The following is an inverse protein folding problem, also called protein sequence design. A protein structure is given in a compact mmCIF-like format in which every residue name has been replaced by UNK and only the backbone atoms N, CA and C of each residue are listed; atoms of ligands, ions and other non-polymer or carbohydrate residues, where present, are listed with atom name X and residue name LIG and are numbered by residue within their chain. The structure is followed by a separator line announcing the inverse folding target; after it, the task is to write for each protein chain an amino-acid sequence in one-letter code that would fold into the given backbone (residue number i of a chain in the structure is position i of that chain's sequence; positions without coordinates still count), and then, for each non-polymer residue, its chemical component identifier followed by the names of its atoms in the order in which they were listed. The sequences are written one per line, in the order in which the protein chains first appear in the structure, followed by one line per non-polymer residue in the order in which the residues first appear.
data_IF_786666169115
#
_entry.id   IF_786666169115
#
_cell.length_a   1.000
_cell.length_b   1.000
_cell.length_c   1.000
_cell.angle_alpha   90.00
_cell.angle_beta   90.00
_cell.angle_gamma   90.00
#
_symmetry.space_group_name_H-M   'P 1'
#
loop_
_entity.id
_entity.type
_entity.pdbx_description
1 polymer ?
#
# COMPACT_ATOMS: atom_id res chain seq x y z
N UNK A 1 -3.05 8.51 5.83
CA UNK A 1 -2.58 9.16 4.82
C UNK A 1 -3.19 9.49 3.50
N UNK A 2 -2.49 10.82 2.96
CA UNK A 2 -3.56 11.79 1.69
C UNK A 2 -2.38 11.06 0.31
N UNK A 3 -2.77 10.38 -0.51
CA UNK A 3 -2.05 9.66 -2.07
C UNK A 3 -2.77 10.84 -2.89
N UNK A 4 -1.97 11.49 -4.18
CA UNK A 4 -2.39 11.82 -4.94
C UNK A 4 -2.66 11.08 -5.66
N UNK A 5 -2.30 9.59 -6.29
CA UNK A 5 -2.17 8.89 -6.93
C UNK A 5 -3.51 8.20 -7.03
N UNK A 6 -3.67 7.73 -5.84
CA UNK A 6 -5.42 7.10 -5.16
C UNK A 6 -6.03 8.47 -5.13
N UNK A 7 -6.38 9.75 -5.42
CA UNK A 7 -7.19 10.43 -5.82
C UNK A 7 -7.63 10.75 -6.72
N UNK A 8 -6.47 10.69 -7.81
CA UNK A 8 -6.29 10.57 -9.05
C UNK A 8 -7.24 9.44 -9.80
N UNK A 9 -7.35 8.41 -9.15
CA UNK A 9 -7.79 6.82 -9.44
C UNK A 9 -6.97 6.32 -10.46
N UNK A 10 -5.62 6.21 -10.30
CA UNK A 10 -4.97 5.79 -11.01
C UNK A 10 -4.10 4.65 -10.44
N UNK A 11 -3.83 4.37 -9.16
CA UNK A 11 -4.05 3.51 -8.49
C UNK A 11 -4.80 3.07 -7.02
N UNK A 12 -4.81 1.81 -7.32
CA UNK A 12 -5.54 1.02 -6.16
C UNK A 12 -4.65 0.18 -5.25
N UNK A 13 -3.41 0.08 -5.19
CA UNK A 13 -2.86 -0.86 -4.59
C UNK A 13 -2.93 -1.09 -2.79
N UNK A 14 -3.76 0.22 -2.16
CA UNK A 14 -3.89 0.71 -1.30
C UNK A 14 -5.31 0.12 -0.64
N UNK A 15 -6.21 -0.89 -1.08
CA UNK A 15 -7.38 -1.07 -0.79
C UNK A 15 -8.55 -0.50 0.49
N UNK A 16 -7.38 0.06 1.66
CA UNK A 16 -7.80 0.32 2.85
C UNK A 16 -7.40 1.79 3.19
N UNK A 17 -7.23 2.46 2.22
CA UNK A 17 -6.76 4.07 2.35
C UNK A 17 -7.51 4.91 2.90
N UNK A 18 -9.10 4.89 2.52
CA UNK A 18 -9.76 5.43 2.97
C UNK A 18 -9.89 5.38 4.68
N UNK A 19 -9.42 4.15 4.93
CA UNK A 19 -10.58 4.10 6.33
C UNK A 19 -9.43 4.28 7.29
N UNK A 20 -9.47 4.95 8.65
CA UNK A 20 -8.64 5.82 9.41
C UNK A 20 -8.26 4.55 10.03
N UNK A 21 -6.83 5.01 10.13
CA UNK A 21 -5.71 3.80 10.87
C UNK A 21 -6.01 3.01 11.83
N UNK A 22 -6.84 3.53 12.74
CA UNK A 22 -6.98 3.08 13.93
C UNK A 22 -8.20 1.95 13.81
N UNK A 23 -9.16 2.01 12.84
CA UNK A 23 -9.83 1.07 12.25
C UNK A 23 -9.97 0.03 11.56
N UNK A 24 -8.50 0.42 10.80
CA UNK A 24 -7.55 -0.49 10.00
C UNK A 24 -7.13 -1.86 10.82
N UNK A 25 -6.34 -1.15 12.19
CA UNK A 25 -6.03 -1.87 13.21
C UNK A 25 -7.04 -3.23 13.58
N UNK A 26 -8.09 -2.30 13.83
CA UNK A 26 -9.20 -2.83 14.79
C UNK A 26 -9.69 -3.88 13.96
N UNK A 27 -10.02 -3.93 13.13
CA UNK A 27 -10.76 -4.57 12.10
C UNK A 27 -9.41 -5.99 11.86
N UNK A 28 -8.30 -5.47 11.09
CA UNK A 28 -7.25 -7.04 11.14
C UNK A 28 -7.04 -7.99 11.95
N UNK A 29 -7.22 -7.25 13.51
CA UNK A 29 -7.25 -7.85 15.00
C UNK A 29 -8.29 -8.51 15.01
N UNK A 30 -9.55 -8.17 14.53
CA UNK A 30 -11.09 -9.04 15.35
C UNK A 30 -11.08 -9.96 14.00
N UNK A 31 -10.23 -10.02 12.73
CA UNK A 31 -10.22 -10.84 12.07
C UNK A 31 -9.15 -11.66 12.06
N UNK A 32 -8.12 -11.30 12.61
CA UNK A 32 -7.25 -12.80 12.97
C UNK A 32 -8.07 -13.61 14.06
N UNK A 33 -8.52 -12.86 15.41
CA UNK A 33 -9.37 -13.42 16.15
C UNK A 33 -10.38 -14.81 15.96
N UNK A 34 -10.83 -14.17 14.78
CA UNK A 34 -12.07 -14.62 14.11
C UNK A 34 -11.73 -16.34 13.06
N UNK A 35 -10.64 -15.90 12.57
CA UNK A 35 -9.44 -17.06 11.88
C UNK A 35 -8.36 -17.68 12.74
N UNK A 36 -8.32 -17.34 14.42
CA UNK A 36 -7.84 -18.26 14.84
C UNK A 36 -8.38 -18.52 16.21
N UNK A 37 -9.55 -19.66 16.45
CA UNK A 37 -10.37 -19.67 17.99
C UNK A 37 -9.30 -19.58 19.05
N UNK A 38 -8.34 -20.65 18.89
CA UNK A 38 -7.96 -21.77 19.55
C UNK A 38 -6.61 -20.79 20.62
N UNK A 39 -6.27 -19.26 20.23
CA UNK A 39 -5.50 -18.48 20.33
C UNK A 39 -5.73 -17.99 22.14
N UNK A 40 -5.06 -18.29 22.93
CA UNK A 40 -5.31 -17.95 24.48
C UNK A 40 -5.12 -16.58 24.38
N UNK A 41 -4.25 -16.15 24.28
CA UNK A 41 -4.12 -14.50 24.60
C UNK A 41 -3.43 -13.96 23.34
N UNK A 42 -3.99 -12.48 23.44
CA UNK A 42 -4.23 -11.39 22.45
C UNK A 42 -3.11 -10.76 23.03
N UNK A 43 -1.58 -10.03 22.23
CA UNK A 43 -1.13 -8.72 22.51
C UNK A 43 -1.57 -8.21 22.14
N UNK A 44 -1.75 -6.63 22.36
CA UNK A 44 -1.81 -5.20 21.74
C UNK A 44 -0.93 -5.45 20.16
N UNK A 45 -1.60 -5.18 18.86
CA UNK A 45 -1.37 -4.76 17.88
C UNK A 45 0.27 -4.00 17.81
N UNK A 46 1.12 -4.53 16.71
CA UNK A 46 2.34 -3.75 16.57
C UNK A 46 1.84 -3.01 15.94
N UNK A 47 1.85 -1.35 15.74
CA UNK A 47 1.34 -0.48 14.95
C UNK A 47 3.03 -0.11 13.73
N UNK A 48 2.74 -0.04 12.61
CA UNK A 48 3.25 0.51 11.83
C UNK A 48 3.17 1.80 11.37
N UNK A 49 4.61 2.77 10.88
CA UNK A 49 4.01 4.56 10.25
C UNK A 49 3.09 4.21 9.19
N UNK A 50 2.40 4.83 9.19
CA UNK A 50 1.35 5.25 8.05
C UNK A 50 2.07 5.57 6.76
N UNK A 51 3.62 6.18 6.44
CA UNK A 51 4.27 6.27 5.12
C UNK A 51 5.65 5.69 5.24
N UNK A 52 6.54 5.84 4.28
CA UNK A 52 7.81 5.19 4.56
C UNK A 52 7.81 3.84 4.82
N UNK A 53 6.89 3.38 5.27
CA UNK A 53 7.74 2.43 5.50
C UNK A 53 7.81 0.54 4.92
N UNK A 54 7.86 1.01 3.24
CA UNK A 54 8.69 -0.29 2.40
C UNK A 54 9.64 0.19 1.79
N UNK A 55 10.10 -0.56 2.49
CA UNK A 55 11.94 -0.41 2.46
C UNK A 55 12.11 -1.04 1.24
N UNK A 56 11.53 -1.54 -0.03
CA UNK A 56 11.84 -2.64 -1.19
C UNK A 56 10.41 -1.97 -1.86
N UNK A 57 10.47 -1.59 -3.20
CA UNK A 57 9.57 -1.46 -4.04
C UNK A 57 10.08 -2.06 -5.51
N UNK A 58 8.97 -3.14 -6.10
CA UNK A 58 8.89 -3.89 -7.30
C UNK A 58 8.02 -2.97 -8.25
N UNK A 59 9.01 -2.41 -9.27
CA UNK A 59 8.19 -2.00 -10.50
C UNK A 59 8.15 -2.09 -12.04
N UNK A 60 7.23 -1.84 -12.56
CA UNK A 60 7.41 -2.70 -13.86
C UNK A 60 7.81 -1.38 -14.61
N UNK A 61 8.69 -1.69 -15.77
CA UNK A 61 9.25 -0.79 -16.66
C UNK A 61 8.37 -0.78 -17.88
N UNK A 62 7.54 0.41 -18.25
CA UNK A 62 7.15 0.47 -19.75
C UNK A 62 7.13 1.69 -20.08
N UNK A 63 6.61 2.62 -20.65
CA UNK A 63 6.91 3.69 -22.13
C UNK A 63 7.66 3.69 -22.92
N UNK A 64 8.55 4.19 -23.31
CA UNK A 64 9.55 3.88 -24.55
C UNK A 64 11.01 4.21 -23.67
N UNK A 65 12.19 3.90 -24.75
CA UNK A 65 13.37 3.69 -24.01
C UNK A 65 13.92 5.64 -24.04
N UNK A 66 13.10 6.34 -24.66
CA UNK A 66 13.67 7.67 -24.81
C UNK A 66 12.80 8.38 -23.06
N UNK A 67 11.54 7.93 -23.17
CA UNK A 67 10.70 8.12 -21.55
C UNK A 67 10.26 7.13 -21.20
N UNK A 68 11.05 6.62 -20.28
CA UNK A 68 11.02 5.32 -19.72
C UNK A 68 9.56 5.18 -17.98
N UNK A 69 8.79 4.21 -18.23
CA UNK A 69 7.76 4.98 -16.83
C UNK A 69 8.07 4.23 -15.90
N UNK A 70 8.33 4.14 -14.59
CA UNK A 70 8.44 3.10 -13.63
C UNK A 70 7.18 3.04 -12.66
N UNK A 71 6.40 2.04 -12.64
CA UNK A 71 5.59 1.49 -11.52
C UNK A 71 4.69 0.62 -11.70
N UNK A 72 3.42 0.84 -11.57
CA UNK A 72 2.70 -0.44 -11.79
C UNK A 72 1.78 -0.24 -13.27
N UNK A 73 0.73 -1.80 -13.76
CA UNK A 73 0.17 -1.93 -14.94
C UNK A 73 -1.28 -1.49 -14.45
N UNK A 74 -1.86 -0.60 -14.70
CA UNK A 74 -3.23 -0.63 -14.64
C UNK A 74 -4.21 -1.56 -15.20
N UNK A 75 -5.61 -1.90 -15.06
CA UNK A 75 -6.28 -2.92 -15.69
C UNK A 75 -6.34 -3.27 -17.42
N UNK A 76 -5.98 -1.71 -17.84
CA UNK A 76 -5.85 -2.01 -19.63
C UNK A 76 -4.19 -2.25 -19.94
N UNK A 77 -3.11 -2.61 -18.79
CA UNK A 77 -1.47 -2.52 -19.51
C UNK A 77 -1.09 -1.70 -19.57
N UNK A 78 -1.88 -0.32 -18.67
CA UNK A 78 -1.01 0.85 -19.39
C UNK A 78 -0.06 1.02 -18.15
N UNK A 79 1.20 1.61 -18.13
CA UNK A 79 2.18 1.81 -17.22
C UNK A 79 1.44 3.01 -16.64
N UNK A 80 1.46 2.79 -15.26
CA UNK A 80 1.33 4.14 -14.14
C UNK A 80 2.65 4.55 -13.71
N UNK A 81 3.20 5.65 -13.36
CA UNK A 81 4.36 5.67 -12.89
C UNK A 81 3.94 6.13 -11.35
N UNK A 82 4.87 5.20 -10.31
CA UNK A 82 4.70 5.38 -8.90
C UNK A 82 6.05 5.88 -8.17
N UNK A 83 6.53 6.48 -8.71
CA UNK A 83 7.97 6.84 -8.03
C UNK A 83 7.88 7.93 -6.94
N UNK A 84 6.76 8.23 -6.52
CA UNK A 84 6.70 9.82 -5.82
C UNK A 84 5.25 8.49 -4.72
N UNK A 85 5.54 7.02 -4.56
CA UNK A 85 4.52 6.46 -3.82
C UNK A 85 4.90 7.13 -2.36
N UNK A 86 3.95 7.23 -1.59
CA UNK A 86 4.30 7.74 -0.43
C UNK A 86 4.49 6.52 0.86
N UNK A 87 4.51 5.18 0.16
CA UNK A 87 4.65 4.25 1.10
C UNK A 87 6.42 4.12 1.07
N UNK A 88 7.10 4.20 -0.27
CA UNK A 88 8.76 4.04 0.00
C UNK A 88 9.01 4.73 0.71
N UNK A 89 10.15 4.19 1.27
CA UNK A 89 11.28 4.63 2.54
C UNK A 89 11.66 5.89 1.34
N UNK A 90 12.06 7.42 1.64
CA UNK A 90 12.66 8.27 0.91
C UNK A 90 14.13 7.84 0.24
N UNK A 91 14.26 7.81 -0.75
CA UNK A 91 15.70 7.61 -1.66
C UNK A 91 15.62 6.10 -2.39
N UNK A 92 14.78 5.21 -2.33
CA UNK A 92 14.56 4.14 -2.76
C UNK A 92 13.55 3.93 -4.23
#
# INVERSE_FOLDING_TARGET
MRCDYYDAGVCRSCAWLELPYAEQLARKAEHARRTLPGVRAWLPPVRSPEEGYRNKAKMVVGGSVDAPVLGILDAHGRTVDLRACGLHTPGI
#
